data_IF_899234844735
#
_entry.id   IF_899234844735
#
_cell.length_a   1.000
_cell.length_b   1.000
_cell.length_c   1.000
_cell.angle_alpha   90.00
_cell.angle_beta   90.00
_cell.angle_gamma   90.00
#
_symmetry.space_group_name_H-M   'P 1'
#
loop_
_entity.id
_entity.type
_entity.pdbx_description
1 polymer ?
#
# COMPACT_ATOMS: atom_id res chain seq x y z
N UNK A 1 -0.07 -12.56 -1.54
CA UNK A 1 0.42 -11.22 -2.01
C UNK A 1 0.09 -10.31 -0.85
N UNK A 2 -0.84 -10.10 -0.84
CA UNK A 2 -1.75 -9.14 0.37
C UNK A 2 -1.00 -9.37 2.40
N UNK A 3 0.02 -10.07 2.43
CA UNK A 3 -0.55 -10.54 3.72
C UNK A 3 -0.02 -9.43 4.61
N UNK A 4 0.60 -8.50 4.18
CA UNK A 4 1.06 -7.12 5.12
C UNK A 4 0.13 -6.27 5.36
N UNK A 5 -0.73 -5.82 4.10
CA UNK A 5 -2.19 -5.36 4.02
C UNK A 5 -3.04 -5.28 5.05
N UNK A 6 -3.28 -7.28 4.98
CA UNK A 6 -4.15 -7.70 5.61
C UNK A 6 -3.84 -7.48 7.39
N UNK A 7 -2.68 -7.17 7.59
CA UNK A 7 -2.12 -7.05 9.37
C UNK A 7 -2.37 -5.78 9.46
N UNK A 8 -2.24 -4.92 8.96
CA UNK A 8 -2.28 -3.13 9.02
C UNK A 8 -3.65 -2.90 9.09
N UNK A 9 -4.33 -3.31 8.28
CA UNK A 9 -5.74 -2.85 8.60
C UNK A 9 -6.56 -3.55 9.51
N UNK A 10 -7.07 -2.20 10.46
CA UNK A 10 -7.76 -2.99 11.42
C UNK A 10 -9.16 -3.01 11.88
N UNK A 11 -10.27 -2.75 10.98
CA UNK A 11 -11.21 -2.70 10.74
C UNK A 11 -11.60 -3.94 10.30
N UNK A 12 -12.60 -4.79 11.46
CA UNK A 12 -12.87 -6.17 11.31
C UNK A 12 -13.98 -6.62 9.49
N UNK A 13 -14.87 -5.58 9.62
CA UNK A 13 -15.60 -5.74 8.76
C UNK A 13 -14.72 -5.40 7.29
N UNK A 14 -14.13 -4.32 7.19
CA UNK A 14 -13.17 -4.16 5.88
C UNK A 14 -12.80 -5.36 5.58
N UNK A 15 -11.84 -5.70 7.02
CA UNK A 15 -10.50 -6.62 6.58
C UNK A 15 -11.81 -8.62 6.22
N UNK A 16 -12.85 -8.28 6.36
CA UNK A 16 -13.60 -9.80 5.80
C UNK A 16 -14.33 -9.59 4.63
N UNK A 17 -14.53 -7.87 4.08
CA UNK A 17 -15.18 -8.34 2.95
C UNK A 17 -13.59 -8.43 1.64
N UNK A 18 -12.34 -7.81 2.19
CA UNK A 18 -11.28 -8.23 1.64
C UNK A 18 -11.00 -10.06 1.36
N UNK A 19 -11.48 -10.85 2.61
CA UNK A 19 -10.77 -12.05 2.60
C UNK A 19 -11.95 -12.43 1.57
N UNK A 20 -12.78 -11.71 1.74
CA UNK A 20 -14.13 -12.11 0.70
C UNK A 20 -14.37 -12.23 -0.48
N UNK A 21 -14.01 -11.15 -1.36
CA UNK A 21 -13.44 -10.59 -2.80
C UNK A 21 -12.38 -11.70 -2.89
N UNK A 22 -11.06 -11.75 -2.45
CA UNK A 22 -9.95 -12.78 -2.34
C UNK A 22 -10.14 -14.36 -2.50
N UNK A 23 -11.67 -14.60 -1.97
CA UNK A 23 -11.75 -16.06 -2.39
C UNK A 23 -12.39 -16.53 -3.35
N UNK A 24 -13.61 -15.60 -3.99
CA UNK A 24 -14.07 -15.11 -5.01
C UNK A 24 -13.25 -14.98 -6.45
N UNK A 25 -12.24 -14.25 -6.30
CA UNK A 25 -11.17 -14.16 -7.23
C UNK A 25 -10.23 -15.54 -7.64
N UNK A 26 -9.95 -15.71 -6.23
CA UNK A 26 -9.06 -17.51 -6.31
C UNK A 26 -10.43 -18.54 -6.80
N UNK A 27 -10.71 -18.47 -6.50
CA UNK A 27 -11.93 -19.41 -7.02
C UNK A 27 -12.89 -19.32 -7.54
N UNK A 28 -13.50 -19.96 -9.19
CA UNK A 28 -14.68 -19.61 -9.74
C UNK A 28 -15.90 -19.26 -9.41
N UNK A 29 -16.32 -20.44 -8.20
CA UNK A 29 -17.44 -20.65 -7.86
C UNK A 29 -17.23 -20.82 -6.28
N UNK A 30 -18.06 -20.40 -5.31
CA UNK A 30 -18.51 -20.76 -4.19
C UNK A 30 -19.34 -20.99 -3.44
N UNK A 31 -20.01 -21.97 -2.67
CA UNK A 31 -20.92 -21.88 -1.94
C UNK A 31 -21.08 -20.64 -0.28
N UNK A 32 -22.19 -20.13 -0.09
CA UNK A 32 -22.30 -19.48 1.20
C UNK A 32 -21.56 -19.88 1.94
N UNK A 33 -22.00 -21.36 2.29
CA UNK A 33 -21.45 -21.85 3.36
C UNK A 33 -19.95 -22.20 3.11
N UNK A 34 -19.54 -22.67 2.26
CA UNK A 34 -18.19 -23.02 2.17
C UNK A 34 -17.40 -21.14 2.79
N UNK A 35 -17.78 -20.07 2.08
CA UNK A 35 -17.48 -18.94 1.81
C UNK A 35 -17.55 -18.87 3.29
N UNK A 36 -18.73 -18.54 4.14
CA UNK A 36 -18.58 -18.60 5.40
C UNK A 36 -17.67 -19.14 6.58
N UNK A 37 -17.06 -20.76 6.14
CA UNK A 37 -16.47 -21.43 7.00
C UNK A 37 -14.98 -20.98 6.60
N UNK A 38 -14.57 -20.72 5.75
CA UNK A 38 -13.17 -19.78 4.84
C UNK A 38 -12.76 -18.79 5.53
N UNK A 39 -13.77 -17.62 6.05
CA UNK A 39 -13.36 -16.76 6.14
C UNK A 39 -13.82 -16.58 7.58
N UNK A 40 -14.43 -17.28 8.44
CA UNK A 40 -15.19 -17.34 9.81
C UNK A 40 -15.67 -16.52 10.37
N UNK A 41 -17.01 -16.94 9.75
CA UNK A 41 -17.88 -15.92 9.37
C UNK A 41 -19.68 -16.92 9.69
N UNK A 42 -20.61 -16.54 9.24
CA UNK A 42 -22.17 -16.81 9.49
C UNK A 42 -22.03 -16.70 7.83
N UNK A 43 -22.87 -17.53 6.76
CA UNK A 43 -23.73 -17.32 5.66
C UNK A 43 -24.34 -15.89 5.67
N UNK A 44 -25.09 -15.51 7.08
CA UNK A 44 -26.17 -13.85 6.71
C UNK A 44 -24.98 -13.28 6.69
N UNK A 45 -23.49 -13.24 7.49
CA UNK A 45 -22.67 -12.05 7.41
C UNK A 45 -22.25 -11.98 5.91
N UNK A 46 -21.98 -12.99 5.15
CA UNK A 46 -21.71 -13.35 3.84
C UNK A 46 -22.52 -13.15 2.57
N UNK A 47 -23.92 -13.19 2.74
CA UNK A 47 -24.58 -12.37 1.95
C UNK A 47 -25.11 -10.98 2.53
N UNK A 48 -24.88 -10.26 3.64
CA UNK A 48 -25.34 -9.03 3.86
C UNK A 48 -23.73 -8.12 3.61
N UNK A 49 -22.76 -8.79 3.41
CA UNK A 49 -21.02 -8.49 2.77
C UNK A 49 -20.94 -8.28 1.51
N UNK A 50 -21.82 -9.16 1.11
CA UNK A 50 -21.65 -9.78 -0.90
C UNK A 50 -22.88 -8.22 -0.62
N UNK A 51 -24.33 -7.54 -0.54
CA UNK A 51 -24.75 -6.62 -0.84
C UNK A 51 -24.20 -5.54 -0.61
N UNK A 52 -23.26 -5.16 0.12
CA UNK A 52 -22.85 -4.14 0.53
C UNK A 52 -21.30 -4.10 -0.52
N UNK A 53 -20.53 -5.18 -0.72
CA UNK A 53 -19.63 -5.06 -1.93
C UNK A 53 -20.40 -4.75 -2.96
N UNK A 54 -20.83 -5.71 -3.62
CA UNK A 54 -22.30 -4.74 -4.96
C UNK A 54 -22.31 -3.55 -5.30
N UNK A 55 -22.65 -2.60 -4.33
CA UNK A 55 -23.29 -1.40 -3.91
C UNK A 55 -21.91 -0.57 -4.79
N UNK A 56 -20.96 -1.20 -4.61
CA UNK A 56 -19.34 -0.64 -4.46
C UNK A 56 -18.65 -0.84 -5.61
N UNK A 57 -19.26 -2.30 -6.14
CA UNK A 57 -18.15 -2.50 -7.77
C UNK A 57 -18.46 -1.61 -8.68
N UNK A 58 -16.93 -1.35 -9.27
CA UNK A 58 -17.19 -0.57 -10.42
C UNK A 58 -18.04 -2.10 -11.73
N UNK A 59 -18.35 -0.72 -12.83
CA UNK A 59 -19.46 -1.15 -13.78
C UNK A 59 -18.73 -2.51 -14.64
N UNK A 60 -17.70 -2.81 -14.44
CA UNK A 60 -16.85 -3.94 -15.24
C UNK A 60 -17.01 -4.82 -14.50
N UNK A 61 -17.19 -5.25 -13.21
CA UNK A 61 -17.50 -6.29 -11.96
C UNK A 61 -18.41 -6.50 -11.27
N UNK A 62 -19.28 -7.58 -11.36
CA UNK A 62 -20.42 -8.01 -11.08
C UNK A 62 -20.33 -9.49 -10.22
N UNK A 63 -21.52 -9.66 -8.63
CA UNK A 63 -21.19 -10.49 -8.51
C UNK A 63 -22.67 -11.30 -8.89
N UNK A 64 -22.36 -12.78 -9.15
CA UNK A 64 -23.85 -13.46 -9.54
C UNK A 64 -23.86 -14.43 -8.18
N UNK A 65 -25.25 -14.75 -7.98
CA UNK A 65 -25.69 -15.49 -7.04
C UNK A 65 -26.57 -16.70 -7.70
N UNK A 66 -26.45 -17.56 -8.03
CA UNK A 66 -27.46 -18.54 -8.41
C UNK A 66 -27.40 -20.10 -7.31
N UNK A 67 -27.87 -21.01 -8.05
CA UNK A 67 -28.06 -22.44 -7.33
C UNK A 67 -27.00 -23.13 -6.99
N UNK A 68 -26.38 -22.64 -7.94
CA UNK A 68 -25.21 -23.61 -8.31
C UNK A 68 -23.81 -22.60 -7.15
N UNK A 69 -23.89 -21.37 -6.93
CA UNK A 69 -23.03 -20.81 -5.96
C UNK A 69 -23.00 -19.13 -6.23
N UNK A 70 -22.10 -18.62 -5.47
CA UNK A 70 -21.63 -16.80 -6.14
C UNK A 70 -20.56 -17.14 -6.81
N UNK A 71 -20.47 -16.04 -7.80
CA UNK A 71 -19.35 -15.19 -8.77
C UNK A 71 -18.82 -14.42 -8.47
N UNK A 72 -17.82 -14.05 -8.21
CA UNK A 72 -17.22 -12.85 -9.26
C UNK A 72 -17.04 -12.61 -10.55
N UNK A 73 -17.44 -11.47 -11.86
CA UNK A 73 -17.61 -11.63 -12.95
C UNK A 73 -16.57 -10.40 -13.08
N UNK A 74 -15.86 -10.80 -14.26
CA UNK A 74 -15.37 -9.34 -14.56
C UNK A 74 -16.09 -9.53 -16.23
N UNK A 75 -16.53 -8.43 -16.49
CA UNK A 75 -17.15 -8.29 -17.82
C UNK A 75 -16.69 -7.63 -19.07
N UNK A 76 -15.16 -6.47 -18.32
CA UNK A 76 -14.29 -5.85 -19.57
C UNK A 76 -13.15 -6.73 -19.19
N UNK A 77 -11.69 -5.51 -19.51
CA UNK A 77 -10.84 -6.01 -19.20
C UNK A 77 -10.07 -5.34 -17.84
N UNK A 78 -11.25 -4.58 -16.94
CA UNK A 78 -10.31 -4.71 -15.50
C UNK A 78 -10.04 -5.20 -15.30
N UNK A 79 -8.86 -4.64 -14.03
CA UNK A 79 -7.72 -5.56 -13.00
C UNK A 79 -8.55 -5.46 -11.77
N UNK A 80 -8.10 -6.67 -11.79
CA UNK A 80 -8.37 -6.49 -10.09
C UNK A 80 -7.74 -5.93 -8.93
N UNK A 81 -6.89 -5.03 -9.50
CA UNK A 81 -6.55 -4.02 -8.59
C UNK A 81 -7.41 -2.99 -8.54
N UNK A 82 -8.08 -2.66 -9.13
CA UNK A 82 -9.10 -1.61 -9.35
C UNK A 82 -10.40 -1.83 -8.21
N UNK A 83 -10.54 -3.26 -7.93
CA UNK A 83 -11.22 -3.56 -6.90
C UNK A 83 -10.76 -3.13 -5.07
N UNK A 84 -9.50 -3.39 -5.20
CA UNK A 84 -8.45 -2.43 -4.30
C UNK A 84 -8.34 -1.26 -3.67
N UNK A 85 -8.87 -0.48 -4.74
CA UNK A 85 -9.18 0.92 -4.87
C UNK A 85 -10.31 1.34 -3.97
N UNK A 86 -11.43 0.64 -4.20
CA UNK A 86 -12.55 0.83 -3.76
C UNK A 86 -12.56 0.50 -1.90
N UNK A 87 -11.65 -0.23 -1.13
CA UNK A 87 -11.86 -0.77 0.14
C UNK A 87 -10.49 0.15 0.83
N UNK A 88 -9.47 0.04 0.20
CA UNK A 88 -8.18 0.97 0.65
C UNK A 88 -8.45 2.26 1.40
N UNK A 89 -9.14 2.96 0.77
CA UNK A 89 -9.58 4.59 1.26
C UNK A 89 -10.15 4.51 2.42
N UNK A 90 -11.07 3.15 2.68
CA UNK A 90 -12.08 3.50 3.73
C UNK A 90 -11.59 2.71 4.76
N UNK A 91 -9.81 2.71 4.97
CA UNK A 91 -9.19 2.02 6.17
C UNK A 91 -8.12 3.30 6.67
N UNK A 92 -9.46 3.81 7.97
CA UNK A 92 -8.29 4.58 8.88
C UNK A 92 -6.54 4.44 9.31
N UNK A 93 -6.17 2.94 9.14
CA UNK A 93 -5.14 2.44 9.10
C UNK A 93 -4.07 2.90 8.15
N UNK A 94 -4.51 2.79 7.12
CA UNK A 94 -4.22 3.12 5.34
C UNK A 94 -4.44 4.11 5.32
N UNK A 95 -4.91 5.34 5.85
CA UNK A 95 -5.34 6.63 5.69
C UNK A 95 -3.86 7.45 6.35
N UNK A 96 -3.75 6.73 7.70
CA UNK A 96 -2.81 7.33 8.36
C UNK A 96 -1.38 6.92 7.84
N UNK A 97 -0.85 5.61 7.46
CA UNK A 97 0.22 5.18 6.53
C UNK A 97 0.69 6.10 5.56
N UNK A 98 -0.63 6.38 4.61
CA UNK A 98 -0.58 7.35 4.03
C UNK A 98 0.00 8.51 3.91
N UNK A 99 -0.96 9.43 4.76
CA UNK A 99 -0.19 10.67 5.62
C UNK A 99 1.18 10.48 6.11
N UNK A 100 1.39 9.57 6.90
CA UNK A 100 3.13 9.20 7.38
C UNK A 100 4.21 8.82 6.44
N UNK A 101 3.63 8.38 5.34
CA UNK A 101 4.93 8.48 3.92
C UNK A 101 5.76 9.31 3.94
N UNK A 102 4.23 10.88 4.03
CA UNK A 102 4.65 12.00 3.27
C UNK A 102 5.55 12.82 4.16
N UNK A 103 5.40 12.64 5.46
CA UNK A 103 5.93 13.44 6.55
C UNK A 103 6.33 12.55 7.80
N UNK A 104 6.90 13.32 8.51
CA UNK A 104 8.08 13.01 9.62
C UNK A 104 7.01 12.86 10.51
N UNK A 105 5.82 13.69 10.67
CA UNK A 105 4.90 13.99 12.08
C UNK A 105 3.40 14.60 11.15
N UNK A 106 2.73 14.01 11.80
CA UNK A 106 1.05 14.76 11.62
C UNK A 106 0.54 15.30 12.84
N UNK A 107 -0.10 16.60 12.50
CA UNK A 107 -0.90 17.18 13.54
C UNK A 107 -2.20 16.34 14.32
N UNK A 108 -2.63 16.09 15.02
CA UNK A 108 -3.72 15.28 15.52
C UNK A 108 -4.93 15.60 15.15
N UNK A 109 -5.21 16.49 15.57
CA UNK A 109 -6.33 16.98 15.61
C UNK A 109 -6.94 17.34 13.89
N UNK A 110 -5.53 17.73 12.89
CA UNK A 110 -5.73 17.41 11.60
C UNK A 110 -6.46 16.26 11.54
N UNK A 111 -5.53 15.44 11.69
CA UNK A 111 -5.99 13.58 11.13
C UNK A 111 -7.30 13.67 11.52
N UNK A 112 -7.51 13.85 12.69
CA UNK A 112 -8.72 13.36 13.22
C UNK A 112 -10.05 14.35 12.23
N UNK A 113 -9.39 15.59 12.18
CA UNK A 113 -10.65 16.22 11.75
C UNK A 113 -11.06 16.12 10.14
N UNK A 114 -9.82 15.37 9.44
CA UNK A 114 -10.08 14.67 7.82
C UNK A 114 -10.73 13.24 8.01
N UNK A 115 -9.99 12.69 8.89
CA UNK A 115 -10.42 11.19 8.89
C UNK A 115 -11.67 10.84 9.59
N UNK A 116 -12.19 11.79 10.36
CA UNK A 116 -14.03 11.33 10.56
C UNK A 116 -13.62 10.96 12.07
N UNK A 117 -12.36 10.46 12.94
CA UNK A 117 -13.03 9.28 13.84
C UNK A 117 -12.46 10.11 14.93
N UNK A 118 -12.72 9.73 16.50
CA UNK A 118 -12.30 10.61 17.71
C UNK A 118 -11.26 9.49 18.01
N UNK A 119 -10.05 10.39 18.87
CA UNK A 119 -9.38 10.39 19.43
C UNK A 119 -9.01 8.79 20.23
N UNK A 120 -9.94 8.30 20.88
CA UNK A 120 -9.85 7.02 21.71
C UNK A 120 -10.20 5.99 20.34
N UNK A 121 -10.74 5.84 19.33
CA UNK A 121 -11.24 5.40 18.32
C UNK A 121 -9.69 5.14 17.56
N UNK A 122 -9.22 5.94 17.29
CA UNK A 122 -7.88 6.19 16.43
C UNK A 122 -6.71 5.36 17.66
N UNK A 123 -6.63 5.41 18.61
CA UNK A 123 -5.94 5.04 20.28
C UNK A 123 -5.79 3.60 19.57
N UNK A 124 -7.58 3.03 19.67
CA UNK A 124 -7.38 1.64 19.14
C UNK A 124 -7.11 0.98 17.95
N UNK A 125 -6.94 2.11 16.91
CA UNK A 125 -6.55 1.29 15.73
C UNK A 125 -5.00 1.46 15.77
N UNK A 126 -4.29 2.54 16.19
CA UNK A 126 -3.16 2.22 16.39
C UNK A 126 -2.12 1.44 17.52
N UNK A 127 -2.97 0.73 18.43
CA UNK A 127 -2.58 -0.16 18.82
C UNK A 127 -2.77 -1.36 18.41
N UNK A 128 -3.21 -1.89 17.63
CA UNK A 128 -3.64 -3.06 16.55
C UNK A 128 -3.12 -2.75 15.67
N UNK A 129 -1.97 -1.67 15.02
CA UNK A 129 -1.74 -1.26 14.36
C UNK A 129 0.32 -1.53 14.89
N UNK A 130 0.18 -1.07 15.22
CA UNK A 130 2.07 -1.78 16.13
C UNK A 130 2.00 -2.87 16.62
N UNK A 131 1.19 -4.04 16.40
CA UNK A 131 1.54 -5.23 16.44
C UNK A 131 2.08 -6.08 15.21
N UNK A 132 1.73 -5.26 14.07
CA UNK A 132 1.94 -5.81 13.13
C UNK A 132 3.51 -4.61 12.51
N UNK A 133 3.60 -3.63 13.17
CA UNK A 133 4.51 -2.96 12.89
C UNK A 133 5.98 -3.62 14.00
N UNK A 134 5.73 -3.90 14.84
CA UNK A 134 6.98 -4.68 15.64
C UNK A 134 7.70 -5.66 14.91
N UNK A 135 7.47 -6.22 13.90
CA UNK A 135 8.35 -7.06 12.78
C UNK A 135 9.23 -6.01 12.30
N UNK A 136 9.04 -4.94 12.19
CA UNK A 136 9.98 -3.51 11.48
C UNK A 136 10.83 -3.73 12.77
N UNK A 137 10.43 -3.40 14.04
CA UNK A 137 10.66 -2.52 14.90
C UNK A 137 10.68 -1.43 14.69
N UNK A 138 8.97 -1.12 14.76
CA UNK A 138 8.53 0.11 14.47
C UNK A 138 7.38 0.19 15.40
N UNK A 139 7.20 1.29 15.64
CA UNK A 139 6.15 2.06 16.29
C UNK A 139 5.65 3.17 16.06
N UNK A 140 3.88 3.50 16.13
CA UNK A 140 3.23 4.53 15.71
C UNK A 140 3.24 4.68 17.23
N UNK A 141 3.73 6.27 17.82
CA UNK A 141 3.20 7.79 19.08
C UNK A 141 2.28 8.26 18.34
N UNK A 142 1.41 8.15 19.27
CA UNK A 142 -0.27 9.04 19.19
C UNK A 142 -0.01 9.63 20.88
N UNK A 143 0.06 11.44 20.42
CA UNK A 143 0.31 12.15 21.30
C UNK A 143 -1.62 12.92 21.12
N UNK A 144 -1.35 14.02 22.20
CA UNK A 144 -2.73 14.75 21.40
C UNK A 144 -2.35 15.91 20.75
N UNK A 145 -1.32 16.20 20.54
CA UNK A 145 -0.71 17.29 19.58
C UNK A 145 -0.17 16.43 17.86
N UNK A 146 0.84 15.79 18.23
CA UNK A 146 1.41 14.83 17.15
C UNK A 146 1.05 12.94 16.94
N UNK A 147 1.43 12.68 15.59
CA UNK A 147 1.75 11.25 15.31
C UNK A 147 2.40 11.19 14.67
N UNK A 148 3.53 10.17 14.97
CA UNK A 148 5.02 9.70 14.49
C UNK A 148 5.48 8.27 14.21
N UNK A 149 5.42 7.68 13.26
CA UNK A 149 5.89 6.82 12.97
C UNK A 149 7.66 6.49 13.51
N UNK A 150 7.46 5.76 14.58
CA UNK A 150 9.25 5.77 15.54
C UNK A 150 9.88 4.39 15.06
N UNK A 151 11.02 4.61 15.16
CA UNK A 151 11.77 3.69 14.57
C UNK A 151 12.75 4.04 13.84
N UNK A 152 14.12 2.97 13.07
CA UNK A 152 15.05 3.59 12.03
C UNK A 152 14.68 3.75 10.84
N UNK A 153 14.83 4.91 10.00
CA UNK A 153 14.22 4.88 8.78
C UNK A 153 14.59 4.19 8.08
N UNK A 154 15.69 3.39 8.04
CA UNK A 154 15.74 2.02 6.94
C UNK A 154 14.57 1.12 7.35
N UNK A 155 14.11 1.00 8.34
CA UNK A 155 13.12 0.35 8.38
C UNK A 155 11.97 0.66 8.46
N UNK A 156 11.79 1.63 8.55
CA UNK A 156 10.57 2.53 7.94
C UNK A 156 10.39 2.54 6.42
N UNK A 157 11.72 2.54 5.24
CA UNK A 157 11.45 2.55 4.40
C UNK A 157 11.48 1.07 3.45
N UNK A 158 11.92 0.10 4.36
CA UNK A 158 11.43 -1.61 4.01
C UNK A 158 10.04 -1.98 4.58
N UNK A 159 9.38 -1.03 5.34
CA UNK A 159 8.17 -1.58 5.68
C UNK A 159 7.23 -1.16 4.60
N UNK A 160 7.15 0.17 4.45
CA UNK A 160 6.79 0.69 2.70
C UNK A 160 6.84 0.07 1.59
N UNK A 161 8.14 -0.63 1.71
CA UNK A 161 8.08 -1.04 0.39
C UNK A 161 7.33 -2.35 0.16
N UNK A 162 7.49 -2.90 1.73
CA UNK A 162 6.40 -4.52 1.67
C UNK A 162 5.08 -4.32 2.05
N UNK A 163 4.73 -3.11 1.81
CA UNK A 163 3.26 -2.31 2.40
C UNK A 163 2.91 -1.93 0.57
N UNK A 164 3.56 -1.39 0.20
CA UNK A 164 3.21 -0.99 -1.18
C UNK A 164 3.13 -1.32 -2.71
N UNK A 165 4.35 -2.31 -2.59
CA UNK A 165 4.94 -2.72 -3.89
C UNK A 165 3.73 -3.50 -4.60
N UNK A 166 2.95 -4.12 -3.94
CA UNK A 166 1.44 -4.90 -4.56
C UNK A 166 0.49 -4.04 -4.97
N UNK A 167 0.59 -2.70 -4.63
CA UNK A 167 -0.40 -1.49 -5.07
C UNK A 167 0.48 -0.66 -5.87
N UNK A 168 1.77 -0.39 -6.43
CA UNK A 168 2.11 0.83 -7.49
C UNK A 168 1.87 0.31 -8.66
N UNK A 169 1.92 -0.86 -8.95
CA UNK A 169 1.68 -0.86 -10.28
C UNK A 169 1.13 -0.27 -11.79
N UNK A 170 -0.28 0.63 -10.50
CA UNK A 170 -1.25 0.80 -11.45
C UNK A 170 -1.75 2.01 -10.98
N UNK A 171 -1.03 2.85 -10.18
CA UNK A 171 -1.57 4.12 -9.38
C UNK A 171 -2.77 4.01 -8.31
N UNK A 172 -2.69 3.19 -8.22
CA UNK A 172 -4.02 2.60 -6.77
C UNK A 172 -3.70 3.69 -5.50
N UNK A 173 -2.66 3.93 -4.91
CA UNK A 173 -2.52 4.15 -3.56
C UNK A 173 -1.74 5.70 -3.56
N UNK A 174 -0.81 6.31 -4.93
CA UNK A 174 -0.78 7.29 -5.06
C UNK A 174 -0.73 8.02 -6.44
N UNK A 175 -1.66 9.10 -7.17
CA UNK A 175 -1.63 9.50 -8.19
C UNK A 175 -1.07 10.05 -9.13
N UNK A 176 0.50 10.05 -8.44
CA UNK A 176 1.57 10.50 -8.90
C UNK A 176 2.56 9.22 -9.05
N UNK A 177 1.98 8.32 -8.80
CA UNK A 177 3.20 7.04 -8.71
C UNK A 177 4.06 6.84 -10.24
N UNK A 178 3.18 6.70 -11.29
CA UNK A 178 3.76 6.86 -12.13
C UNK A 178 4.75 7.59 -13.09
N UNK A 179 4.40 9.01 -12.57
CA UNK A 179 5.56 10.35 -12.91
C UNK A 179 7.09 9.19 -12.42
N UNK A 180 7.19 8.58 -11.05
CA UNK A 180 8.17 8.76 -10.73
C UNK A 180 8.45 7.56 -11.11
N UNK A 181 7.91 6.46 -11.50
CA UNK A 181 8.41 5.06 -11.70
C UNK A 181 8.76 5.18 -13.44
N UNK A 182 8.04 5.97 -14.21
CA UNK A 182 8.72 6.48 -15.76
C UNK A 182 10.22 6.80 -15.61
N UNK A 183 10.43 8.18 -14.62
CA UNK A 183 11.76 8.65 -13.76
C UNK A 183 12.76 7.28 -14.24
N UNK A 184 12.76 6.58 -12.99
CA UNK A 184 13.05 5.43 -12.65
C UNK A 184 13.28 4.41 -14.25
N UNK A 185 12.37 4.41 -14.64
CA UNK A 185 12.34 3.42 -16.23
C UNK A 185 13.64 4.02 -17.32
N UNK A 186 13.16 5.11 -17.38
CA UNK A 186 14.46 6.36 -18.23
C UNK A 186 15.28 6.33 -17.46
N UNK A 187 15.61 6.23 -16.73
CA UNK A 187 17.22 6.12 -15.59
C UNK A 187 17.78 4.84 -15.90
N UNK A 188 17.21 3.24 -15.90
CA UNK A 188 17.54 1.97 -16.23
C UNK A 188 18.24 1.98 -17.97
N UNK A 189 17.11 2.68 -18.59
CA UNK A 189 17.54 2.38 -20.14
C UNK A 189 18.72 3.52 -20.69
N UNK A 190 19.24 4.45 -19.89
CA UNK A 190 20.23 5.02 -19.77
C UNK A 190 21.37 4.36 -19.26
N UNK A 191 21.36 3.58 -18.32
CA UNK A 191 22.40 3.04 -17.44
C UNK A 191 23.19 2.00 -17.87
N UNK A 192 21.65 1.27 -18.58
CA UNK A 192 21.97 -0.16 -19.56
C UNK A 192 21.92 0.25 -20.67
N UNK A 193 22.09 1.01 -21.46
CA UNK A 193 22.05 1.24 -23.12
C UNK A 193 21.18 -0.19 -23.47
N UNK A 194 20.37 -0.51 -23.25
CA UNK A 194 19.35 -1.88 -23.94
C UNK A 194 17.47 -1.45 -23.76
N UNK A 195 16.88 -2.03 -24.33
CA UNK A 195 15.48 -2.05 -24.69
C UNK A 195 14.85 -3.17 -23.46
N UNK A 196 14.94 -2.67 -22.11
CA UNK A 196 14.47 -3.21 -20.51
C UNK A 196 13.05 -3.89 -20.89
N UNK A 197 12.79 -4.76 -20.86
CA UNK A 197 11.65 -5.24 -20.69
C UNK A 197 11.25 -5.42 -19.30
N UNK A 198 10.23 -4.99 -18.81
CA UNK A 198 9.65 -4.50 -17.40
C UNK A 198 9.67 -6.15 -17.05
N UNK A 199 10.65 -6.33 -15.94
CA UNK A 199 10.57 -7.40 -15.23
C UNK A 199 10.29 -7.34 -13.95
N UNK A 200 9.87 -8.03 -13.11
CA UNK A 200 9.30 -8.29 -11.75
C UNK A 200 10.28 -7.24 -10.32
N UNK A 201 11.98 -7.61 -10.94
CA UNK A 201 12.47 -6.80 -10.24
C UNK A 201 12.82 -5.35 -10.41
N UNK A 202 12.17 -4.73 -11.66
CA UNK A 202 12.02 -3.19 -12.06
C UNK A 202 11.35 -2.84 -10.85
N UNK A 203 10.06 -3.45 -11.12
CA UNK A 203 8.79 -2.86 -10.23
C UNK A 203 9.00 -3.04 -8.87
N UNK A 204 10.45 -3.60 -8.41
CA UNK A 204 10.81 -3.44 -6.93
C UNK A 204 11.51 -2.23 -6.87
N UNK A 205 12.48 -2.20 -7.74
CA UNK A 205 13.11 -0.92 -7.96
C UNK A 205 12.69 0.37 -8.01
N UNK A 206 11.21 0.13 -8.65
CA UNK A 206 10.41 1.53 -8.95
C UNK A 206 9.93 2.05 -7.30
N UNK A 207 9.57 1.49 -6.53
CA UNK A 207 8.61 1.10 -5.32
C UNK A 207 9.62 1.78 -4.59
N UNK A 208 11.26 1.36 -4.78
CA UNK A 208 12.19 1.99 -3.60
C UNK A 208 12.83 3.53 -4.01
N UNK A 209 12.72 3.34 -5.12
CA UNK A 209 13.50 4.84 -5.92
C UNK A 209 12.10 5.82 -5.36
N UNK A 210 10.60 5.46 -5.58
CA UNK A 210 9.37 6.06 -5.23
C UNK A 210 9.29 6.72 -3.71
N UNK A 211 9.60 5.92 -2.92
CA UNK A 211 9.71 6.14 -1.60
C UNK A 211 10.87 6.56 -0.90
N UNK A 212 11.83 6.21 -1.34
CA UNK A 212 13.32 7.04 -1.26
C UNK A 212 12.92 8.13 -1.59
N UNK A 213 12.38 9.07 -2.67
CA UNK A 213 12.06 10.33 -3.39
C UNK A 213 11.27 10.94 -2.45
N UNK A 214 10.20 10.40 -1.98
CA UNK A 214 8.96 10.64 -1.09
C UNK A 214 10.17 11.32 0.16
N UNK A 215 10.51 9.98 0.94
CA UNK A 215 10.98 10.19 2.85
C UNK A 215 12.00 11.27 2.15
N UNK A 216 12.66 11.42 1.44
CA UNK A 216 13.52 12.63 0.89
C UNK A 216 13.05 13.60 1.41
N UNK A 217 12.58 13.97 0.35
CA UNK A 217 11.49 14.77 0.85
C UNK A 217 11.28 15.67 1.70
N UNK A 218 10.87 14.61 2.48
CA UNK A 218 10.26 14.60 4.11
C UNK A 218 11.28 15.04 4.85
N UNK A 219 12.44 15.41 4.47
CA UNK A 219 13.57 15.37 5.55
C UNK A 219 14.13 14.04 6.00
N UNK A 220 13.03 12.67 6.20
CA UNK A 220 13.51 11.91 6.89
C UNK A 220 14.57 11.13 6.01
N UNK A 221 15.73 11.65 6.61
CA UNK A 221 17.36 10.74 6.39
C UNK A 221 17.76 9.75 7.56
N UNK A 222 18.61 8.45 6.40
CA UNK A 222 18.81 7.51 6.75
C UNK A 222 20.10 8.05 7.63
N UNK A 223 19.93 8.09 8.89
CA UNK A 223 21.39 8.31 9.31
C UNK A 223 22.50 7.64 10.08
N UNK A 224 21.99 6.18 9.70
CA UNK A 224 22.81 5.06 9.73
C UNK A 224 23.09 4.23 8.50
N UNK A 225 24.30 4.09 8.02
CA UNK A 225 23.94 3.32 6.76
C UNK A 225 25.31 2.98 6.35
N UNK A 226 26.30 1.90 6.89
CA UNK A 226 27.74 1.46 6.53
C UNK A 226 26.96 0.77 4.97
N UNK A 227 28.04 1.20 3.97
CA UNK A 227 28.68 0.16 2.96
C UNK A 227 30.30 0.17 2.65
N UNK A 228 30.18 -0.43 2.05
CA UNK A 228 31.58 -0.93 1.75
C UNK A 228 31.63 0.44 0.06
N UNK A 229 32.58 1.28 0.59
CA UNK A 229 32.62 1.97 -0.75
C UNK A 229 33.61 1.83 -1.67
N UNK A 230 33.90 0.83 -1.77
CA UNK A 230 34.98 -0.10 -2.48
C UNK A 230 34.30 -0.96 -3.27
N UNK A 231 32.91 -1.20 -2.99
CA UNK A 231 32.01 -2.35 -3.74
C UNK A 231 31.69 -1.56 -5.38
N UNK A 232 32.04 -2.64 -5.80
CA UNK A 232 32.65 -2.33 -7.84
C UNK A 232 30.94 -1.27 -7.99
N UNK A 233 29.86 -2.51 -7.96
CA UNK A 233 28.60 -1.86 -8.21
C UNK A 233 28.01 -0.69 -7.69
N UNK A 234 28.53 -0.10 -6.29
CA UNK A 234 28.41 0.97 -5.59
C UNK A 234 29.25 2.01 -6.04
N UNK A 235 30.12 2.37 -6.78
CA UNK A 235 31.12 3.16 -7.30
C UNK A 235 30.64 3.13 -8.73
N UNK A 236 29.74 1.84 -9.19
CA UNK A 236 29.01 2.34 -10.98
C UNK A 236 27.99 3.06 -10.93
N UNK A 237 27.05 2.79 -9.79
CA UNK A 237 25.92 2.88 -9.71
C UNK A 237 25.95 4.42 -9.12
N UNK A 238 26.56 4.68 -8.10
CA UNK A 238 26.52 6.04 -7.59
C UNK A 238 26.03 7.58 -7.81
N UNK A 239 27.11 7.54 -9.08
CA UNK A 239 27.01 8.60 -9.88
C UNK A 239 25.93 9.13 -10.72
N UNK A 240 25.10 8.34 -11.05
CA UNK A 240 24.05 7.63 -12.08
C UNK A 240 22.64 8.08 -10.96
N UNK A 241 22.41 7.57 -9.64
CA UNK A 241 21.92 7.79 -9.01
C UNK A 241 21.57 8.85 -8.18
N UNK A 242 22.96 9.82 -7.78
CA UNK A 242 22.78 10.89 -7.43
C UNK A 242 22.61 11.87 -8.37
N UNK A 243 22.41 11.34 -9.74
CA UNK A 243 21.89 12.55 -10.66
C UNK A 243 20.35 12.29 -11.02
N UNK A 244 20.27 10.83 -10.97
CA UNK A 244 18.48 10.42 -11.14
C UNK A 244 18.08 11.50 -9.84
N UNK A 245 18.75 11.39 -8.17
CA UNK A 245 17.89 12.07 -6.95
C UNK A 245 17.64 13.73 -7.02
N UNK A 246 18.87 14.44 -7.82
CA UNK A 246 19.01 15.85 -8.04
C UNK A 246 17.91 16.39 -9.12
N UNK A 247 17.91 15.63 -10.18
CA UNK A 247 16.46 15.88 -11.35
C UNK A 247 15.05 15.85 -10.15
N UNK A 248 14.70 15.08 -9.22
CA UNK A 248 13.71 14.98 -8.65
C UNK A 248 13.99 16.33 -7.56
N UNK A 249 14.44 16.62 -7.38
CA UNK A 249 14.66 17.74 -6.10
C UNK A 249 14.43 18.95 -7.42
N UNK A 250 14.34 19.31 -8.57
CA UNK A 250 14.02 20.21 -9.34
C UNK A 250 12.64 20.45 -10.27
N UNK A 251 11.63 18.79 -10.04
CA UNK A 251 10.73 19.03 -10.82
C UNK A 251 9.80 19.28 -9.27
N UNK A 252 9.96 19.65 -8.34
CA UNK A 252 9.05 20.50 -7.69
C UNK A 252 8.49 21.89 -7.37
N UNK A 253 9.17 22.56 -8.07
CA UNK A 253 9.15 23.72 -8.07
C UNK A 253 8.24 24.49 -9.32
N UNK A 254 7.55 23.39 -10.11
CA UNK A 254 6.74 23.83 -11.45
C UNK A 254 5.38 23.14 -10.92
#
# INVERSE_FOLDING_TARGET
>A
MYSMLKRVITEKDLLRQIRLLEQLLNVPQLTAKRLATQIQTTERTVFSDLQYIRSQLPADWSIETDSSGIRLRNQGNAQTNELWSLFLPQSISIQLLKELLFTKELVTTSFLSTSGVSYETLKRHIKKMNLALRDFHLTIQLTTTTIQLIGAESNIRIFYHRLLVPFTHNNYFFDDYSIHEEHYFQFLKQVYNSELTVETEEIFGACWFFINTIRNKANCRVSQFSFDSKDVLFQLYQPSLAKLYRSEEHTSEL
#
